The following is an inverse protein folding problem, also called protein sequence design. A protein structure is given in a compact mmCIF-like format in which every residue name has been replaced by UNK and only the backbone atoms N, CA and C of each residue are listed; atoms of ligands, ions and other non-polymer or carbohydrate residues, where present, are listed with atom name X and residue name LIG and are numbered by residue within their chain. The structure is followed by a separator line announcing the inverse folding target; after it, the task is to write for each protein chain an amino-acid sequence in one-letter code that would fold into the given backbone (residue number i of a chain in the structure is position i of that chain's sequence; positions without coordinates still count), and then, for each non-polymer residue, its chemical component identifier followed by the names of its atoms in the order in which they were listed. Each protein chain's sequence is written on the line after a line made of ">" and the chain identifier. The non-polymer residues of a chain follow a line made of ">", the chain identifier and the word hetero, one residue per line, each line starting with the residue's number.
data_IF_307462655297
#
_entry.id   IF_307462655297
#
_cell.length_a   1.000
_cell.length_b   1.000
_cell.length_c   1.000
_cell.angle_alpha   90.00
_cell.angle_beta   90.00
_cell.angle_gamma   90.00
#
_symmetry.space_group_name_H-M   'P 1'
#
loop_
_entity.id
_entity.type
_entity.pdbx_description
1 polymer ?
#
# COMPACT_ATOMS: atom_id res chain seq x y z
N UNK A 1 8.30 8.04 9.10
CA UNK A 1 7.02 8.15 9.30
C UNK A 1 6.36 8.95 10.06
N UNK A 2 5.67 10.33 10.34
CA UNK A 2 5.01 10.99 11.13
C UNK A 2 3.33 10.33 11.89
N UNK A 3 3.47 10.62 13.08
CA UNK A 3 2.59 9.98 13.43
C UNK A 3 1.27 10.67 13.21
N UNK A 4 1.17 11.39 12.63
CA UNK A 4 -0.26 12.56 11.86
C UNK A 4 -1.08 11.32 10.69
N UNK A 5 0.01 10.24 10.68
CA UNK A 5 -1.04 9.72 9.69
C UNK A 5 -2.17 8.15 10.26
N UNK A 6 -2.03 7.99 11.43
CA UNK A 6 -2.78 7.17 12.43
C UNK A 6 -4.48 7.34 11.37
N UNK A 7 -4.72 8.45 11.27
CA UNK A 7 -6.23 8.90 10.89
C UNK A 7 -6.71 7.90 9.49
N UNK A 8 -5.44 8.21 8.66
CA UNK A 8 -5.42 8.07 7.10
C UNK A 8 -5.63 6.34 6.95
N UNK A 9 -4.99 5.35 7.98
CA UNK A 9 -5.25 4.13 8.32
C UNK A 9 -6.46 3.22 8.06
N UNK A 10 -7.41 4.64 9.17
CA UNK A 10 -8.69 3.73 9.27
C UNK A 10 -9.78 4.14 7.65
N UNK A 11 -9.01 4.54 7.15
CA UNK A 11 -9.52 4.88 5.74
C UNK A 11 -9.44 4.10 4.21
N UNK A 12 -8.20 3.63 4.79
CA UNK A 12 -7.77 2.77 3.05
C UNK A 12 -7.70 1.15 3.01
N UNK A 13 -8.07 0.73 2.03
CA UNK A 13 -7.90 -0.74 1.82
C UNK A 13 -6.43 -1.57 2.05
N UNK A 14 -5.42 -0.73 1.41
CA UNK A 14 -4.85 -1.12 1.12
C UNK A 14 -3.05 -0.11 1.28
N UNK A 15 -2.47 -0.66 1.85
CA UNK A 15 -0.91 0.52 1.23
C UNK A 15 0.04 0.28 0.48
N UNK A 16 0.66 0.92 -0.20
CA UNK A 16 1.81 0.74 -1.17
C UNK A 16 3.01 1.69 -0.88
N UNK A 17 4.02 1.63 -0.68
CA UNK A 17 5.43 2.57 -0.51
C UNK A 17 6.59 1.93 -1.39
N UNK A 18 6.91 3.12 -2.05
CA UNK A 18 8.16 3.29 -2.30
C UNK A 18 9.56 3.15 -1.42
N UNK A 19 9.15 3.55 -0.62
CA UNK A 19 10.22 3.74 0.52
C UNK A 19 9.65 2.44 1.33
N UNK A 20 10.84 2.01 2.20
CA UNK A 20 10.76 1.53 4.04
C UNK A 20 10.97 -0.40 3.75
N UNK A 21 11.34 -0.92 4.69
CA UNK A 21 11.46 -2.47 4.49
C UNK A 21 9.94 -2.81 5.33
N UNK A 22 9.83 -3.96 5.90
CA UNK A 22 8.56 -4.62 6.38
C UNK A 22 8.16 -4.43 7.72
N UNK A 23 9.57 -4.04 8.22
CA UNK A 23 9.28 -3.26 9.73
C UNK A 23 9.48 -1.89 9.94
N UNK A 24 9.20 -0.88 8.93
CA UNK A 24 8.91 0.06 8.45
C UNK A 24 7.52 0.68 9.45
N UNK A 25 7.31 2.16 9.90
CA UNK A 25 6.53 2.37 10.94
C UNK A 25 4.83 2.25 9.99
N UNK A 26 5.26 2.38 8.49
CA UNK A 26 3.84 2.41 7.77
C UNK A 26 3.54 1.09 7.60
N UNK A 27 4.40 -0.12 7.65
CA UNK A 27 4.30 -1.47 7.56
C UNK A 27 3.37 -2.45 8.74
N UNK A 28 4.50 -1.66 9.75
CA UNK A 28 3.52 -2.30 11.25
C UNK A 28 2.26 -1.33 11.10
N UNK A 29 2.13 -0.25 11.21
CA UNK A 29 0.71 0.06 11.50
C UNK A 29 -0.67 -0.20 10.17
N UNK A 30 -0.25 -0.76 9.13
CA UNK A 30 -0.75 -1.50 8.34
C UNK A 30 -1.20 -2.74 8.44
N UNK A 31 -0.59 -3.46 9.40
CA UNK A 31 -1.17 -4.83 9.66
C UNK A 31 -1.66 -4.85 11.17
N UNK A 32 -1.29 -3.50 12.07
CA UNK A 32 -2.12 -3.21 13.03
C UNK A 32 -3.55 -2.97 12.83
N UNK A 33 -3.64 -2.17 11.68
CA UNK A 33 -5.41 -2.29 11.00
C UNK A 33 -5.52 -3.44 10.75
N UNK A 34 -5.34 -4.00 10.23
CA UNK A 34 -5.89 -5.45 9.57
C UNK A 34 -5.45 -4.81 7.73
N UNK A 35 -4.57 -3.92 7.00
CA UNK A 35 -4.89 -3.61 5.60
C UNK A 35 -3.77 -4.35 5.27
N UNK A 36 -3.69 -4.88 4.04
CA UNK A 36 -2.88 -5.47 3.59
C UNK A 36 -1.83 -4.34 2.61
N UNK A 37 -0.46 -4.84 3.12
CA UNK A 37 0.74 -3.21 2.83
C UNK A 37 1.79 -4.41 1.77
N UNK A 38 2.52 -3.71 0.84
CA UNK A 38 3.54 -3.92 0.32
C UNK A 38 4.39 -2.76 0.54
N UNK A 39 5.87 -2.58 0.80
CA UNK A 39 6.57 -1.78 1.01
C UNK A 39 7.78 -2.15 -0.38
N UNK A 40 8.56 -0.86 -0.61
CA UNK A 40 9.59 -0.91 -1.25
C UNK A 40 9.28 -1.46 -3.00
N UNK A 41 8.05 -1.26 -3.16
CA UNK A 41 7.71 -1.07 -4.28
C UNK A 41 8.39 -0.17 -5.00
N UNK A 42 9.72 -0.18 -6.19
CA UNK A 42 9.97 0.74 -6.64
C UNK A 42 9.30 1.63 -8.25
N UNK A 43 9.16 2.58 -8.09
CA UNK A 43 8.58 3.43 -8.65
C UNK A 43 6.96 3.53 -8.72
N UNK A 44 6.62 2.82 -7.65
CA UNK A 44 5.16 2.93 -7.66
C UNK A 44 4.43 4.00 -7.62
N UNK A 45 4.42 5.08 -7.24
CA UNK A 45 3.77 6.52 -7.66
C UNK A 45 4.06 6.91 -8.98
N UNK A 46 4.93 6.53 -10.06
CA UNK A 46 4.95 6.75 -11.60
C UNK A 46 4.12 5.40 -11.97
N UNK A 47 4.10 4.30 -11.52
CA UNK A 47 3.13 3.06 -12.09
C UNK A 47 1.69 2.96 -12.09
N UNK A 48 1.53 3.75 -10.92
CA UNK A 48 0.11 3.28 -10.60
C UNK A 48 -0.63 4.94 -10.13
N UNK A 49 -1.63 5.28 -11.20
CA UNK A 49 -1.86 6.63 -11.27
C UNK A 49 -3.39 6.83 -10.45
N UNK A 50 -3.30 7.78 -9.74
CA UNK A 50 -5.04 8.29 -8.98
C UNK A 50 -6.18 7.55 -9.52
N UNK A 51 -7.07 6.82 -8.79
CA UNK A 51 -8.12 6.08 -9.07
C UNK A 51 -8.38 5.23 -10.28
N UNK A 52 -6.65 4.23 -10.55
CA UNK A 52 -6.68 3.21 -10.79
C UNK A 52 -6.78 2.25 -10.03
N UNK A 53 -7.80 1.16 -10.29
CA UNK A 53 -7.90 0.08 -9.68
C UNK A 53 -6.63 -1.00 -9.60
N UNK A 54 -6.32 -1.11 -8.24
CA UNK A 54 -5.28 -2.06 -8.37
C UNK A 54 -5.50 -3.17 -7.31
N UNK A 55 -4.81 -4.26 -7.25
CA UNK A 55 -4.35 -5.34 -6.31
C UNK A 55 -3.77 -5.26 -5.88
N UNK A 56 -3.81 -5.39 -3.76
CA UNK A 56 -2.29 -5.66 -3.36
C UNK A 56 -2.96 -6.47 -2.40
N UNK A 57 -1.59 -7.94 -2.56
CA UNK A 57 -1.08 -8.38 -2.26
C UNK A 57 -0.32 -8.66 -0.76
N UNK A 58 -0.58 -8.27 0.18
CA UNK A 58 0.63 -8.10 1.26
C UNK A 58 0.93 -9.69 1.94
N UNK A 59 0.55 -10.50 1.45
CA UNK A 59 1.21 -11.95 2.08
C UNK A 59 2.34 -11.83 0.73
N UNK A 60 1.69 -12.40 -0.70
CA UNK A 60 2.93 -12.80 -0.99
C UNK A 60 3.59 -11.54 -1.73
N UNK A 61 3.49 -10.33 -0.93
CA UNK A 61 4.31 -9.12 -1.85
C UNK A 61 4.13 -8.41 -2.72
N UNK A 62 2.98 -8.52 -3.96
CA UNK A 62 2.70 -7.64 -4.83
C UNK A 62 1.47 -6.93 -5.38
N UNK A 63 1.69 -6.46 -6.21
CA UNK A 63 0.74 -4.85 -6.33
C UNK A 63 0.28 -5.72 -8.15
N UNK A 64 -0.98 -5.49 -8.46
CA UNK A 64 -1.00 -5.70 -9.86
C UNK A 64 -2.01 -4.32 -9.90
N UNK A 65 -2.09 -4.37 -11.71
CA UNK A 65 -2.73 -3.40 -11.36
C UNK A 65 -3.98 -3.93 -12.39
N UNK A 66 -5.29 -3.73 -12.24
CA UNK A 66 -6.28 -3.90 -12.97
C UNK A 66 -6.59 -3.49 -14.22
N UNK A 67 -6.97 -4.10 -15.10
CA UNK A 67 -7.91 -3.69 -16.47
C UNK A 67 -9.12 -3.47 -15.95
N UNK A 68 -10.23 -2.44 -16.31
CA UNK A 68 -11.20 -2.45 -16.55
C UNK A 68 -11.54 -3.42 -17.56
N UNK A 69 -12.51 -4.57 -17.26
CA UNK A 69 -12.86 -5.47 -18.21
C UNK A 69 -13.95 -4.29 -18.88
N UNK A 70 -14.08 -4.22 -20.60
CA UNK A 70 -15.20 -3.89 -20.87
C UNK A 70 -16.28 -4.14 -21.29
#
# INVERSE_FOLDING_TARGET
>A
TDPSWTPLFLSIKGLVTEVGGLMTHGAVIAREYGVPAVVGVENATKLIRDGQPIRVNGTDGYVEILRRQS
#
